data_IF_424880812109
#
_entry.id   IF_424880812109
#
_cell.length_a   1.000
_cell.length_b   1.000
_cell.length_c   1.000
_cell.angle_alpha   90.00
_cell.angle_beta   90.00
_cell.angle_gamma   90.00
#
_symmetry.space_group_name_H-M   'P 1'
#
loop_
_entity.id
_entity.type
_entity.pdbx_description
1 polymer ?
#
# COMPACT_ATOMS: atom_id res chain seq x y z
N UNK A 1 -2.74 -15.50 11.60
CA UNK A 1 -2.54 -15.93 10.36
C UNK A 1 -1.00 -15.99 10.51
N UNK A 2 -0.12 -14.92 10.77
CA UNK A 2 1.21 -15.04 11.36
C UNK A 2 1.53 -16.39 12.64
N UNK A 3 0.15 -16.70 13.16
CA UNK A 3 0.79 -17.75 14.33
C UNK A 3 0.76 -19.37 13.70
N UNK A 4 -0.18 -19.24 12.87
CA UNK A 4 0.22 -20.52 11.92
C UNK A 4 1.47 -20.65 11.16
N UNK A 5 2.06 -19.99 10.46
CA UNK A 5 3.49 -19.67 10.22
C UNK A 5 4.47 -19.93 11.38
N UNK A 6 4.41 -19.43 12.88
CA UNK A 6 5.50 -19.64 13.76
C UNK A 6 5.09 -20.70 14.20
N UNK A 7 3.49 -21.73 14.12
CA UNK A 7 3.67 -22.88 15.00
C UNK A 7 4.29 -24.06 13.83
N UNK A 8 4.67 -23.87 12.75
CA UNK A 8 4.98 -24.40 11.72
C UNK A 8 6.97 -24.45 11.96
N UNK A 9 7.50 -23.30 12.89
CA UNK A 9 8.65 -22.53 12.63
C UNK A 9 9.14 -21.62 11.59
N UNK A 10 8.11 -21.01 10.97
CA UNK A 10 8.52 -19.93 10.46
C UNK A 10 8.79 -18.39 11.48
N UNK A 11 9.81 -17.50 11.28
CA UNK A 11 9.80 -16.59 11.95
C UNK A 11 9.11 -15.69 10.90
N UNK A 12 8.09 -14.64 11.80
CA UNK A 12 6.78 -14.37 11.26
C UNK A 12 7.40 -12.77 11.15
N UNK A 13 7.35 -11.82 10.33
CA UNK A 13 7.73 -10.07 9.97
C UNK A 13 6.89 -9.74 9.12
N UNK A 14 6.20 -8.38 9.55
CA UNK A 14 5.73 -7.33 9.32
C UNK A 14 6.44 -5.95 9.32
N UNK A 15 5.98 -5.38 7.89
CA UNK A 15 6.37 -4.11 8.14
C UNK A 15 5.32 -3.53 7.05
N UNK A 16 4.97 -2.10 8.12
CA UNK A 16 3.88 -1.20 7.82
C UNK A 16 4.08 0.22 7.59
N UNK A 17 3.74 0.82 6.73
CA UNK A 17 3.44 2.36 6.38
C UNK A 17 2.77 2.79 6.31
N UNK A 18 1.53 2.45 6.10
CA UNK A 18 -0.34 2.87 6.19
C UNK A 18 -0.19 3.43 7.93
N UNK A 19 -1.01 4.64 7.79
CA UNK A 19 -1.78 5.67 9.07
C UNK A 19 -2.81 4.39 9.74
N UNK A 20 -2.30 4.40 10.95
CA UNK A 20 -2.93 4.02 12.26
C UNK A 20 -2.50 1.93 12.41
N UNK A 21 -1.91 1.76 11.75
CA UNK A 21 -1.01 0.44 11.54
C UNK A 21 -1.17 -0.08 12.86
N UNK A 22 -0.14 0.64 14.12
CA UNK A 22 -0.21 0.39 15.62
C UNK A 22 -1.41 0.56 16.16
N UNK A 23 -2.59 1.51 15.76
CA UNK A 23 -3.46 1.63 16.44
C UNK A 23 -4.79 0.51 16.55
N UNK A 24 -4.68 -0.50 15.74
CA UNK A 24 -5.54 -1.54 15.75
C UNK A 24 -4.78 -2.95 16.09
N UNK A 25 -3.72 -3.10 16.51
CA UNK A 25 -3.44 -4.33 16.85
C UNK A 25 -2.24 -5.02 15.84
N UNK A 26 -2.11 -4.39 14.64
CA UNK A 26 -1.99 -4.94 13.50
C UNK A 26 -0.81 -6.00 13.68
N UNK A 27 0.24 -5.35 14.95
CA UNK A 27 1.58 -5.71 15.35
C UNK A 27 0.88 -7.75 16.12
N UNK A 28 -0.28 -8.06 16.05
CA UNK A 28 -0.40 -9.68 17.08
C UNK A 28 0.17 -10.35 15.97
N UNK A 29 0.24 -11.62 16.42
CA UNK A 29 0.99 -12.55 16.32
C UNK A 29 2.53 -12.50 15.60
N UNK A 30 2.88 -11.30 15.15
CA UNK A 30 4.83 -11.65 14.51
C UNK A 30 4.98 -11.23 15.43
N UNK A 31 6.20 -12.18 15.08
CA UNK A 31 7.49 -11.84 16.27
C UNK A 31 8.63 -10.33 16.14
N UNK A 32 8.52 -9.88 14.56
CA UNK A 32 8.91 -8.68 14.25
C UNK A 32 8.15 -8.19 13.76
N UNK A 33 7.77 -6.70 14.35
CA UNK A 33 7.07 -5.83 13.37
C UNK A 33 8.00 -4.27 13.66
N UNK A 34 7.17 -3.76 12.55
CA UNK A 34 8.15 -2.48 12.12
C UNK A 34 7.20 -1.63 11.33
N UNK A 35 6.62 -0.70 12.24
CA UNK A 35 5.91 0.76 11.72
C UNK A 35 6.63 1.66 11.29
N UNK A 36 6.91 2.22 9.93
CA UNK A 36 7.41 3.29 9.04
C UNK A 36 7.14 4.48 9.75
N UNK A 37 5.52 4.79 10.54
CA UNK A 37 4.79 5.85 10.69
C UNK A 37 4.52 6.84 9.84
N UNK A 38 5.30 6.71 8.58
CA UNK A 38 4.75 7.56 7.30
C UNK A 38 4.75 6.67 5.50
N UNK A 39 4.05 7.17 5.19
CA UNK A 39 3.64 6.26 3.79
C UNK A 39 4.51 6.25 2.88
N UNK A 40 5.45 7.24 2.76
CA UNK A 40 6.55 7.71 1.48
C UNK A 40 7.82 6.88 1.86
N UNK A 41 7.71 5.36 2.64
CA UNK A 41 8.81 5.05 3.25
C UNK A 41 9.33 3.62 2.51
N UNK A 42 8.92 3.24 1.43
CA UNK A 42 9.06 2.37 0.92
C UNK A 42 10.30 1.44 0.39
N UNK A 43 11.14 2.63 0.18
CA UNK A 43 12.75 2.29 -0.18
C UNK A 43 13.37 1.97 1.18
N UNK A 44 12.77 2.45 2.63
CA UNK A 44 13.48 1.44 3.57
C UNK A 44 12.85 0.87 3.79
N UNK A 45 11.44 0.56 3.69
CA UNK A 45 10.82 -0.74 3.94
C UNK A 45 11.72 -2.04 3.15
N UNK A 46 12.28 -1.46 2.07
CA UNK A 46 12.84 -2.77 1.18
C UNK A 46 14.05 -2.95 1.51
N UNK A 47 14.95 -1.74 1.87
CA UNK A 47 16.19 -2.27 3.39
C UNK A 47 15.60 -3.00 4.29
N UNK A 48 15.09 -2.70 5.10
CA UNK A 48 14.42 -3.09 6.49
C UNK A 48 14.40 -4.60 6.16
N UNK A 49 13.35 -5.19 5.20
CA UNK A 49 12.69 -6.50 4.79
C UNK A 49 13.97 -7.34 4.14
N UNK A 50 15.29 -6.51 3.39
CA UNK A 50 16.12 -7.38 3.56
C UNK A 50 16.86 -8.25 4.87
N UNK A 51 17.33 -6.97 5.31
CA UNK A 51 18.42 -7.19 6.27
C UNK A 51 17.64 -7.90 7.98
N UNK A 52 16.35 -7.83 7.54
CA UNK A 52 15.50 -9.04 8.32
C UNK A 52 15.65 -10.04 8.49
N UNK A 53 15.31 -9.95 6.87
CA UNK A 53 15.17 -11.98 6.28
C UNK A 53 16.74 -12.73 6.34
N UNK A 54 17.65 -11.66 5.68
CA UNK A 54 18.82 -12.10 5.20
C UNK A 54 19.29 -13.61 6.32
N UNK A 55 19.25 -13.31 7.84
CA UNK A 55 19.80 -14.42 8.48
C UNK A 55 18.71 -15.58 9.13
N UNK A 56 17.29 -15.50 8.08
CA UNK A 56 16.49 -15.98 8.37
C UNK A 56 16.25 -17.59 7.60
N UNK A 57 16.40 -18.62 8.17
CA UNK A 57 16.03 -19.97 7.12
C UNK A 57 14.59 -20.10 6.88
N UNK A 58 13.41 -19.73 7.28
CA UNK A 58 12.42 -19.96 7.12
C UNK A 58 11.48 -19.12 7.68
N UNK A 59 10.85 -17.88 7.04
CA UNK A 59 10.39 -16.61 7.38
C UNK A 59 8.55 -16.74 6.73
N UNK A 60 7.79 -15.89 7.01
CA UNK A 60 6.60 -15.19 6.86
C UNK A 60 6.92 -13.45 6.84
N UNK A 61 7.06 -12.88 5.61
CA UNK A 61 7.54 -11.73 5.74
C UNK A 61 5.49 -11.10 4.96
N UNK A 62 5.15 -10.13 5.50
CA UNK A 62 4.32 -9.61 5.66
C UNK A 62 4.78 -7.98 5.21
N UNK A 63 4.39 -7.25 3.82
CA UNK A 63 4.61 -5.74 3.75
C UNK A 63 3.38 -5.10 3.29
N UNK A 64 3.13 -4.02 3.93
CA UNK A 64 2.11 -3.29 3.42
C UNK A 64 2.55 -1.63 3.33
N UNK A 65 2.89 -1.70 2.03
CA UNK A 65 3.24 -0.62 1.17
C UNK A 65 2.12 0.54 1.10
N UNK A 66 2.41 2.19 1.86
CA UNK A 66 2.08 3.04 1.82
C UNK A 66 2.08 4.07 0.60
N UNK A 67 3.11 4.20 0.31
CA UNK A 67 3.36 4.93 -0.78
C UNK A 67 2.48 5.74 -1.85
N UNK A 68 1.45 4.39 -2.22
CA UNK A 68 0.51 4.44 -3.05
C UNK A 68 -0.91 4.88 -2.40
N UNK A 69 -0.76 5.53 -1.30
CA UNK A 69 -2.10 5.53 -0.38
C UNK A 69 -1.55 7.28 -0.70
N UNK A 70 -3.20 7.89 -1.06
CA UNK A 70 -3.57 9.38 -1.23
C UNK A 70 -2.23 10.16 0.25
N UNK A 71 -1.55 10.60 -0.58
CA UNK A 71 -1.90 11.84 -1.44
C UNK A 71 -0.63 11.31 -2.75
N UNK A 72 -0.54 10.04 -2.38
CA UNK A 72 0.61 9.50 -3.72
C UNK A 72 1.55 10.26 -3.11
N UNK A 73 2.01 10.79 -1.74
CA UNK A 73 3.48 10.81 -1.73
C UNK A 73 4.16 9.56 -2.11
N UNK A 74 6.04 9.38 -2.47
CA UNK A 74 6.44 8.40 -2.99
C UNK A 74 7.68 9.40 -2.54
N UNK A 75 9.20 8.67 -1.72
CA UNK A 75 10.21 9.06 -1.72
C UNK A 75 10.08 10.07 -0.96
N UNK A 76 10.85 11.49 -1.82
CA UNK A 76 11.15 12.40 -1.17
C UNK A 76 10.31 13.46 -2.11
N UNK A 77 9.31 13.41 -2.67
CA UNK A 77 8.10 13.96 -3.15
C UNK A 77 7.02 14.59 -2.26
N UNK A 78 6.64 15.43 -2.30
CA UNK A 78 5.33 15.61 -1.38
C UNK A 78 4.18 16.86 -2.15
N UNK A 79 3.10 16.26 -2.19
CA UNK A 79 1.93 16.99 -2.72
C UNK A 79 1.76 18.31 -1.96
N UNK A 80 1.50 19.33 -2.48
CA UNK A 80 1.43 20.72 -2.12
C UNK A 80 -0.32 20.50 -1.78
N UNK A 81 -0.49 20.11 -0.98
CA UNK A 81 -2.26 20.40 -0.68
C UNK A 81 -2.86 21.85 -0.14
N UNK A 82 -3.40 22.44 -1.48
CA UNK A 82 -4.32 23.66 -0.81
C UNK A 82 -5.50 22.88 -0.12
N UNK A 83 -5.99 23.76 0.97
CA UNK A 83 -7.27 23.55 1.83
C UNK A 83 -8.40 23.52 0.83
N UNK A 84 -8.36 23.94 0.32
CA UNK A 84 -9.41 24.31 -1.45
C UNK A 84 -9.73 22.62 -1.84
N UNK A 85 -8.10 22.18 -2.18
CA UNK A 85 -8.55 20.82 -2.53
C UNK A 85 -8.46 19.47 -1.62
N UNK A 86 -9.15 19.94 -0.22
CA UNK A 86 -9.93 18.74 0.09
C UNK A 86 -11.38 19.01 -0.06
N UNK A 87 -11.79 20.48 -0.30
CA UNK A 87 -12.86 20.67 -0.61
C UNK A 87 -13.61 19.75 -1.69
N UNK A 88 -13.11 19.42 -2.66
CA UNK A 88 -13.02 19.02 -3.82
C UNK A 88 -13.35 17.66 -4.12
N UNK A 89 -12.81 16.94 -2.61
CA UNK A 89 -13.08 15.61 -2.30
C UNK A 89 -14.71 14.90 -1.97
N UNK A 90 -15.26 15.03 -3.65
CA UNK A 90 -16.54 14.15 -3.32
C UNK A 90 -16.96 12.62 -2.97
N UNK A 91 -16.31 12.04 -1.30
CA UNK A 91 -16.73 11.14 -1.02
C UNK A 91 -18.16 11.20 -1.21
N UNK A 92 -19.20 12.18 -1.35
CA UNK A 92 -20.71 11.77 -1.24
C UNK A 92 -21.29 12.28 -2.51
N UNK A 93 -20.38 12.44 -3.80
CA UNK A 93 -20.76 12.29 -4.56
C UNK A 93 -20.70 13.88 -5.62
N UNK A 94 -20.60 14.49 -6.53
CA UNK A 94 -20.70 15.63 -7.48
C UNK A 94 -19.64 15.83 -7.94
N UNK A 95 -19.96 17.54 -9.10
CA UNK A 95 -18.91 17.92 -10.27
C UNK A 95 -17.25 17.67 -9.64
N UNK A 96 -16.89 16.89 -10.14
CA UNK A 96 -15.32 16.64 -9.43
C UNK A 96 -14.50 17.51 -10.66
N UNK A 97 -13.23 18.17 -10.74
CA UNK A 97 -12.12 19.21 -11.28
C UNK A 97 -11.86 18.11 -11.84
N UNK A 98 -11.90 18.18 -13.34
CA UNK A 98 -10.87 16.97 -13.97
C UNK A 98 -9.69 17.16 -14.43
N UNK A 99 -9.06 18.52 -14.53
CA UNK A 99 -7.37 18.92 -14.23
C UNK A 99 -6.98 18.13 -12.89
N UNK A 100 -8.23 18.41 -12.14
CA UNK A 100 -7.38 17.70 -10.33
C UNK A 100 -7.45 16.20 -10.60
N UNK A 101 -8.43 15.79 -11.39
CA UNK A 101 -8.32 14.12 -11.65
C UNK A 101 -7.24 13.37 -12.12
N UNK A 102 -6.82 14.55 -13.33
CA UNK A 102 -5.94 13.99 -14.29
C UNK A 102 -4.72 14.18 -13.31
N UNK A 103 -4.82 14.96 -13.05
CA UNK A 103 -3.38 15.31 -11.96
C UNK A 103 -3.52 14.18 -10.88
N UNK A 104 -4.03 13.59 -9.76
CA UNK A 104 -4.26 12.80 -9.06
C UNK A 104 -3.85 11.86 -9.87
N UNK A 105 -4.70 11.30 -10.80
CA UNK A 105 -4.21 10.11 -11.45
C UNK A 105 -3.00 9.91 -11.97
N UNK A 106 -1.78 11.00 -13.20
CA UNK A 106 -0.68 11.26 -12.79
C UNK A 106 -0.06 10.65 -11.47
N UNK A 107 -0.13 11.37 -10.04
CA UNK A 107 0.65 10.97 -9.21
C UNK A 107 0.56 9.87 -8.73
N UNK A 108 -0.55 9.10 -8.89
CA UNK A 108 -0.83 7.70 -8.96
C UNK A 108 -0.18 6.99 -9.74
N UNK A 109 0.12 7.19 -10.69
CA UNK A 109 0.82 6.71 -11.61
C UNK A 109 2.60 6.52 -11.33
N UNK A 110 2.95 7.53 -10.76
CA UNK A 110 4.23 7.80 -10.59
C UNK A 110 4.27 7.07 -9.44
N UNK A 111 3.38 6.73 -8.35
CA UNK A 111 3.51 6.39 -7.27
C UNK A 111 3.73 4.48 -7.73
N UNK A 112 2.72 4.16 -8.63
CA UNK A 112 3.46 2.50 -8.63
C UNK A 112 4.37 2.41 -8.92
N UNK A 113 5.18 3.03 -9.82
CA UNK A 113 6.18 3.15 -10.90
C UNK A 113 7.56 3.23 -9.65
N UNK A 114 6.96 4.40 -8.71
CA UNK A 114 8.74 4.33 -7.99
C UNK A 114 8.12 3.05 -6.86
N UNK A 115 7.23 2.28 -6.28
CA UNK A 115 7.02 1.44 -5.58
C UNK A 115 7.60 -0.38 -6.65
N UNK A 116 7.34 0.29 -7.62
CA UNK A 116 7.64 -1.37 -8.14
C UNK A 116 8.68 -1.50 -8.98
N UNK A 117 9.56 -0.12 -8.87
CA UNK A 117 10.81 0.27 -8.99
C UNK A 117 12.06 -0.22 -7.49
N UNK A 118 11.21 0.41 -6.53
CA UNK A 118 11.80 -0.07 -4.94
C UNK A 118 11.68 -1.42 -4.53
N UNK A 119 10.65 -2.59 -4.63
CA UNK A 119 10.51 -3.64 -4.64
C UNK A 119 11.25 -4.73 -5.43
N UNK A 120 11.82 -4.53 -6.44
CA UNK A 120 12.21 -4.53 -7.49
C UNK A 120 12.98 -6.09 -6.90
N UNK A 121 14.65 -5.20 -5.90
CA UNK A 121 15.45 -5.71 -5.58
C UNK A 121 15.14 -6.79 -4.64
N UNK A 122 13.91 -6.73 -4.06
CA UNK A 122 13.83 -7.85 -3.11
C UNK A 122 12.89 -8.94 -3.89
N UNK A 123 12.43 -8.75 -4.62
CA UNK A 123 11.23 -9.72 -5.49
C UNK A 123 12.32 -10.83 -6.14
N UNK A 124 13.51 -10.31 -6.63
CA UNK A 124 14.79 -10.67 -6.78
C UNK A 124 15.36 -12.05 -5.91
N UNK A 125 15.51 -11.10 -4.76
CA UNK A 125 15.87 -12.36 -3.64
C UNK A 125 15.12 -13.31 -2.78
N UNK A 126 13.59 -13.07 -3.73
CA UNK A 126 12.42 -14.35 -3.30
C UNK A 126 11.98 -14.92 -4.21
N UNK A 127 13.25 -14.75 -5.32
CA UNK A 127 12.60 -16.09 -6.58
C UNK A 127 12.31 -17.05 -5.74
N UNK A 128 12.89 -18.07 -4.72
CA UNK A 128 12.18 -19.01 -4.50
C UNK A 128 11.20 -19.39 -3.31
N UNK A 129 10.88 -17.97 -3.17
CA UNK A 129 9.39 -17.61 -2.24
C UNK A 129 8.36 -17.85 -2.61
N UNK A 130 7.06 -18.46 -1.94
CA UNK A 130 5.92 -17.95 -2.57
C UNK A 130 5.55 -16.54 -2.35
N UNK A 131 5.34 -15.54 -3.21
CA UNK A 131 5.24 -14.23 -3.49
C UNK A 131 3.79 -13.73 -3.48
N UNK A 132 2.99 -12.97 -2.83
CA UNK A 132 1.73 -12.76 -3.29
C UNK A 132 1.66 -11.02 -2.83
N UNK A 133 1.28 -10.52 -4.14
CA UNK A 133 1.20 -9.16 -4.19
C UNK A 133 -0.17 -9.05 -4.70
N UNK A 134 -0.93 -7.87 -3.73
CA UNK A 134 -2.24 -7.53 -3.69
C UNK A 134 -2.60 -6.34 -3.65
N UNK A 135 -3.80 -5.72 -3.46
CA UNK A 135 -3.69 -4.03 -2.81
C UNK A 135 -5.14 -4.60 -2.10
N UNK A 136 -5.16 -3.59 -0.91
CA UNK A 136 -6.52 -3.41 0.34
C UNK A 136 -7.57 -2.71 -0.60
N UNK A 137 -7.59 -2.14 -1.50
CA UNK A 137 -8.40 -1.48 -2.23
C UNK A 137 -8.08 -0.93 -3.68
N UNK A 138 -8.73 -0.89 -4.88
CA UNK A 138 -8.94 0.45 -5.44
C UNK A 138 -9.15 1.73 -5.24
N UNK A 139 -9.27 3.02 -6.55
CA UNK A 139 -9.33 4.22 -5.90
C UNK A 139 -10.28 4.56 -7.25
N UNK A 140 -11.42 5.37 -7.13
CA UNK A 140 -12.19 6.07 -7.91
C UNK A 140 -11.28 7.58 -8.66
N UNK A 141 -11.18 7.68 -9.64
CA UNK A 141 -10.73 8.73 -10.38
C UNK A 141 -12.23 9.54 -11.23
N UNK A 142 -13.33 9.34 -10.65
CA UNK A 142 -14.56 10.25 -10.96
C UNK A 142 -15.74 8.99 -11.94
N UNK A 143 -15.49 7.87 -11.65
CA UNK A 143 -16.22 6.88 -11.42
C UNK A 143 -17.34 7.44 -10.78
N UNK A 144 -18.43 7.34 -11.14
CA UNK A 144 -19.75 7.62 -10.13
C UNK A 144 -20.15 9.12 -9.70
N UNK A 145 -18.97 10.17 -10.44
CA UNK A 145 -18.74 11.37 -9.89
C UNK A 145 -18.22 11.23 -8.63
N UNK A 146 -17.18 10.86 -8.39
CA UNK A 146 -16.19 10.11 -7.01
C UNK A 146 -14.80 9.99 -7.11
N UNK A 147 -14.54 10.64 -6.11
CA UNK A 147 -12.89 10.72 -5.84
C UNK A 147 -12.13 9.94 -4.82
N UNK A 148 -11.51 8.85 -4.40
CA UNK A 148 -11.39 8.20 -3.48
C UNK A 148 -12.24 7.13 -3.30
N UNK A 149 -12.93 7.29 -2.25
CA UNK A 149 -13.88 6.31 -1.57
C UNK A 149 -15.01 6.66 -1.72
N UNK A 150 -15.54 5.50 -3.01
CA UNK A 150 -17.13 5.56 -3.73
C UNK A 150 -18.24 4.98 -2.62
N UNK A 151 -18.20 5.08 -1.39
CA UNK A 151 -19.10 4.69 -0.59
C UNK A 151 -20.21 5.28 -0.79
N UNK A 152 -21.47 4.27 -1.18
CA UNK A 152 -23.29 4.38 -1.79
C UNK A 152 -23.22 4.36 -2.99
N UNK A 153 -22.10 4.62 -4.03
CA UNK A 153 -22.42 4.16 -5.29
C UNK A 153 -21.99 2.89 -5.93
N UNK A 154 -22.59 2.49 -6.22
CA UNK A 154 -22.55 0.83 -7.42
C UNK A 154 -21.58 1.15 -8.13
N UNK A 155 -21.50 1.96 -8.65
CA UNK A 155 -20.23 2.09 -9.71
C UNK A 155 -19.33 2.06 -9.60
N UNK A 156 -18.84 2.63 -8.67
CA UNK A 156 -17.73 3.40 -7.87
C UNK A 156 -17.26 2.29 -6.72
N UNK A 157 -18.55 1.51 -6.45
CA UNK A 157 -17.86 -0.04 -5.11
C UNK A 157 -17.69 -0.69 -5.87
N UNK A 158 -17.97 -0.96 -7.26
CA UNK A 158 -16.68 -2.57 -7.92
C UNK A 158 -15.65 -1.89 -8.16
N UNK A 159 -14.88 -0.44 -8.84
CA UNK A 159 -13.91 0.07 -8.70
C UNK A 159 -12.73 -0.17 -7.39
N UNK A 160 -13.30 -0.24 -6.32
CA UNK A 160 -12.60 -0.59 -5.01
C UNK A 160 -12.39 -1.98 -4.88
N UNK A 161 -13.41 -2.76 -5.00
CA UNK A 161 -12.95 -4.20 -4.79
C UNK A 161 -12.75 -4.62 -5.48
N UNK A 162 -12.38 -4.28 -7.06
CA UNK A 162 -11.31 -4.96 -7.84
C UNK A 162 -9.80 -4.78 -7.75
N UNK A 163 -9.21 -5.61 -7.01
CA UNK A 163 -7.45 -5.56 -6.47
C UNK A 163 -6.85 -6.40 -7.38
N UNK A 164 -5.44 -6.22 -7.64
CA UNK A 164 -4.98 -7.00 -8.33
C UNK A 164 -4.57 -8.30 -7.33
N UNK A 165 -4.18 -9.57 -7.90
CA UNK A 165 -3.44 -10.85 -7.03
C UNK A 165 -3.03 -11.25 -8.27
N UNK A 166 -1.72 -11.18 -7.58
CA UNK A 166 -0.20 -11.67 -8.38
C UNK A 166 0.58 -12.61 -7.63
N UNK A 167 0.57 -13.77 -8.10
CA UNK A 167 0.90 -15.08 -7.11
C UNK A 167 2.46 -16.01 -7.89
N UNK A 168 3.05 -15.77 -7.16
CA UNK A 168 4.57 -16.21 -7.92
C UNK A 168 4.51 -17.54 -6.62
N UNK A 169 5.40 -18.97 -7.08
CA UNK A 169 5.06 -20.22 -6.28
C UNK A 169 6.19 -20.96 -6.96
#
# INVERSE_FOLDING_TARGET
MPESFREKGYETVALASLPYSQSYYFSRGFDIFKDMRRINMTSKMVKDALEIIEPLDKFFLFMNVGSTHRPYDYGETRTDWKEKELQEYNYEGGEVNKEYLEYLRKRQIEAIEFVDEKIAPLLEELEDTVTLITSDHGTCFGEGEVCGHGIGRKDAVLKQLRVPLIFHW
#
